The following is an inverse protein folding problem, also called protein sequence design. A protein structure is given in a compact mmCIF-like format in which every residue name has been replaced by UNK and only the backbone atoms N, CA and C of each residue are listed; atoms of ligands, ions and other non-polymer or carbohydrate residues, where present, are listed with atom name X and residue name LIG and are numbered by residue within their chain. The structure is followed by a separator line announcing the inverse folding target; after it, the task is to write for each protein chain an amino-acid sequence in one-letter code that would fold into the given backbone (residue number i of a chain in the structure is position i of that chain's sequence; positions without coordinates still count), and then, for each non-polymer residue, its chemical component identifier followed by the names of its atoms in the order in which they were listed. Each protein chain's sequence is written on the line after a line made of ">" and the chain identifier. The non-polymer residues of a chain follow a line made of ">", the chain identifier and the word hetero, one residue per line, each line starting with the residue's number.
data_IF_688917847292
#
_entry.id   IF_688917847292
#
_cell.length_a   1.000
_cell.length_b   1.000
_cell.length_c   1.000
_cell.angle_alpha   90.00
_cell.angle_beta   90.00
_cell.angle_gamma   90.00
#
_symmetry.space_group_name_H-M   'P 1'
#
loop_
_entity.id
_entity.type
_entity.pdbx_description
1 polymer ?
#
# COMPACT_ATOMS: atom_id res chain seq x y z
N UNK A 1 4.99 4.64 31.14
CA UNK A 1 4.38 4.63 30.46
C UNK A 1 4.37 4.60 30.68
N UNK A 2 4.67 3.87 30.87
CA UNK A 2 4.30 3.35 30.35
C UNK A 2 4.28 2.83 30.05
N UNK A 3 4.39 2.45 30.26
CA UNK A 3 3.88 1.88 30.10
C UNK A 3 4.13 1.39 29.31
N UNK A 4 3.67 0.50 29.74
CA UNK A 4 3.23 0.33 29.74
C UNK A 4 3.62 -0.65 29.63
N UNK A 5 3.62 -0.87 30.08
CA UNK A 5 3.27 -1.00 30.06
C UNK A 5 3.85 -1.74 29.92
N UNK A 6 3.66 -2.08 29.95
CA UNK A 6 3.21 -2.03 29.58
C UNK A 6 3.46 -1.99 29.43
N UNK A 7 3.43 -2.25 28.89
CA UNK A 7 3.07 -1.26 28.70
C UNK A 7 3.28 -1.24 27.76
N UNK A 8 2.88 -1.65 27.84
CA UNK A 8 3.06 -1.41 27.50
C UNK A 8 2.27 -0.45 27.08
N UNK A 9 2.32 -0.71 26.86
CA UNK A 9 1.25 0.48 26.79
C UNK A 9 1.32 0.95 26.08
N UNK A 10 2.05 0.70 26.07
CA UNK A 10 1.36 1.71 25.63
C UNK A 10 1.65 2.17 24.20
N UNK A 11 1.09 1.98 23.43
CA UNK A 11 0.60 1.73 22.61
C UNK A 11 -0.23 2.82 22.17
N UNK A 12 -0.72 3.35 22.37
CA UNK A 12 -1.98 4.63 23.01
C UNK A 12 -1.69 5.48 21.93
N UNK A 13 -0.36 5.71 21.83
CA UNK A 13 0.14 7.13 20.91
C UNK A 13 -0.46 6.63 19.69
N UNK A 14 -0.48 5.42 19.44
CA UNK A 14 -0.39 5.43 17.24
C UNK A 14 -1.99 6.06 17.49
N UNK A 15 -2.97 6.11 18.16
CA UNK A 15 -4.21 6.58 18.28
C UNK A 15 -4.12 7.84 18.08
N UNK A 16 -3.48 8.43 18.57
CA UNK A 16 -3.30 9.95 18.41
C UNK A 16 -3.18 10.64 17.06
N UNK A 17 -2.73 10.10 16.40
CA UNK A 17 -2.54 10.68 14.70
C UNK A 17 -3.66 10.58 13.63
N UNK A 18 -4.75 9.79 14.46
CA UNK A 18 -5.72 9.27 13.57
C UNK A 18 -6.21 10.74 12.42
N UNK A 19 -6.14 11.68 13.13
CA UNK A 19 -7.22 12.81 12.34
C UNK A 19 -6.36 13.60 11.76
N UNK A 20 -4.45 13.27 11.44
CA UNK A 20 -3.84 13.37 10.06
C UNK A 20 -3.73 12.22 9.26
N UNK A 21 -3.87 11.12 9.60
CA UNK A 21 -3.36 10.03 9.33
C UNK A 21 -4.41 9.83 8.64
N UNK A 22 -6.04 9.91 8.15
CA UNK A 22 -7.12 9.19 7.22
C UNK A 22 -6.11 9.85 5.79
N UNK A 23 -6.18 11.39 5.77
CA UNK A 23 -5.40 12.56 4.77
C UNK A 23 -4.34 11.43 4.33
N UNK A 24 -3.11 10.99 5.10
CA UNK A 24 -2.07 10.71 4.77
C UNK A 24 -2.60 9.23 4.31
N UNK A 25 -3.48 8.10 4.39
CA UNK A 25 -3.74 7.06 4.06
C UNK A 25 -4.42 7.19 2.83
N UNK A 26 -4.99 8.22 2.63
CA UNK A 26 -5.96 8.60 1.04
C UNK A 26 -4.91 9.08 0.03
N UNK A 27 -3.69 9.84 0.60
CA UNK A 27 -2.40 10.57 0.14
C UNK A 27 -1.84 9.06 -0.49
N UNK A 28 -1.33 8.20 0.40
CA UNK A 28 -0.44 7.38 -0.10
C UNK A 28 -1.44 6.11 -0.79
N UNK A 29 -2.32 6.12 -1.02
CA UNK A 29 -3.37 5.25 -1.89
C UNK A 29 -3.60 6.10 -2.97
N UNK A 30 -3.43 7.08 -3.19
CA UNK A 30 -3.14 7.23 -4.86
C UNK A 30 -1.82 7.15 -4.88
N UNK A 31 -0.71 8.10 -4.01
CA UNK A 31 0.93 7.70 -4.52
C UNK A 31 1.00 6.12 -5.04
N UNK A 32 0.31 5.16 -4.36
CA UNK A 32 0.29 3.63 -4.61
C UNK A 32 -0.17 3.36 -6.41
N UNK A 33 -1.27 4.09 -6.37
CA UNK A 33 -2.32 3.70 -7.61
C UNK A 33 -1.26 4.46 -8.89
N UNK A 34 -0.79 5.56 -8.50
CA UNK A 34 -0.16 6.48 -9.47
C UNK A 34 0.97 5.44 -10.00
N UNK A 35 1.86 4.96 -8.59
CA UNK A 35 3.13 4.15 -8.98
C UNK A 35 3.07 3.01 -9.54
N UNK A 36 1.77 2.30 -9.60
CA UNK A 36 1.35 0.65 -10.09
C UNK A 36 1.11 1.45 -11.29
N UNK A 37 0.53 2.61 -11.87
CA UNK A 37 0.29 2.39 -12.92
C UNK A 37 1.40 2.96 -14.15
N UNK A 38 2.90 3.59 -13.25
CA UNK A 38 3.77 3.73 -14.13
C UNK A 38 4.39 2.23 -14.05
N UNK A 39 4.32 1.27 -13.06
CA UNK A 39 5.02 -0.48 -13.57
C UNK A 39 4.42 -0.69 -14.50
N UNK A 40 3.16 -0.40 -15.15
CA UNK A 40 2.38 -1.17 -15.76
C UNK A 40 2.71 -1.01 -17.32
N UNK A 41 2.93 0.30 -16.94
CA UNK A 41 3.43 1.15 -18.63
C UNK A 41 4.87 0.53 -18.86
N UNK A 42 5.63 0.59 -17.73
CA UNK A 42 7.17 -0.01 -18.44
C UNK A 42 6.71 -1.77 -18.11
N UNK A 43 5.87 -2.06 -18.18
CA UNK A 43 5.61 -3.53 -18.29
C UNK A 43 5.46 -3.66 -19.39
N UNK A 44 4.80 -2.76 -20.58
CA UNK A 44 4.28 -2.93 -21.62
C UNK A 44 5.02 -2.81 -22.37
N UNK A 45 5.81 -1.74 -21.90
CA UNK A 45 7.37 -1.36 -23.15
C UNK A 45 8.07 -2.37 -22.99
N UNK A 46 8.41 -2.96 -21.95
CA UNK A 46 9.37 -4.36 -21.97
C UNK A 46 8.73 -5.09 -22.98
N UNK A 47 8.20 -4.95 -22.34
CA UNK A 47 7.23 -6.42 -23.14
C UNK A 47 7.15 -6.09 -25.63
N UNK A 48 7.06 -5.12 -25.39
CA UNK A 48 7.30 -4.41 -26.61
C UNK A 48 8.69 -4.93 -27.41
N UNK A 49 9.27 -4.57 -26.34
CA UNK A 49 11.05 -4.49 -26.65
C UNK A 49 11.31 -5.86 -26.48
N UNK A 50 11.28 -6.85 -26.18
CA UNK A 50 11.10 -8.63 -25.87
C UNK A 50 12.09 -8.33 -24.73
N UNK A 51 12.26 -7.42 -23.87
CA UNK A 51 13.10 -7.40 -22.54
C UNK A 51 12.33 -8.13 -20.97
N UNK A 52 12.60 -9.56 -21.18
CA UNK A 52 11.97 -9.79 -20.16
C UNK A 52 12.39 -9.60 -18.94
N UNK A 53 13.77 -9.50 -18.51
CA UNK A 53 13.95 -9.16 -17.26
C UNK A 53 13.46 -8.13 -16.42
N UNK A 54 13.19 -6.88 -17.44
CA UNK A 54 12.31 -5.81 -17.10
C UNK A 54 10.79 -6.40 -16.89
N UNK A 55 10.06 -7.25 -17.42
CA UNK A 55 9.26 -7.20 -17.46
C UNK A 55 8.65 -8.17 -16.25
N UNK A 56 9.54 -8.94 -15.50
CA UNK A 56 9.66 -9.60 -14.70
C UNK A 56 9.59 -8.51 -13.42
N UNK A 57 10.72 -8.10 -13.56
CA UNK A 57 10.63 -6.53 -12.39
C UNK A 57 9.07 -6.06 -12.09
N UNK A 58 8.85 -5.41 -13.68
CA UNK A 58 7.43 -4.82 -13.25
C UNK A 58 6.37 -5.42 -13.11
N UNK A 59 6.53 -6.76 -13.58
CA UNK A 59 5.31 -7.57 -13.00
C UNK A 59 5.62 -7.86 -11.23
N UNK A 60 6.31 -7.77 -10.68
CA UNK A 60 6.59 -8.07 -9.30
C UNK A 60 6.53 -6.52 -8.97
N UNK A 61 6.46 -5.64 -9.33
CA UNK A 61 6.58 -4.37 -8.69
C UNK A 61 5.23 -3.88 -8.49
N UNK A 62 4.22 -3.87 -9.81
CA UNK A 62 3.30 -3.49 -9.86
C UNK A 62 1.70 -4.91 -9.03
N UNK A 63 2.86 -6.03 -8.92
CA UNK A 63 1.73 -7.00 -7.64
C UNK A 63 1.85 -6.69 -5.95
N UNK A 64 3.03 -6.09 -6.32
CA UNK A 64 3.26 -5.69 -4.86
C UNK A 64 2.40 -4.45 -4.09
N UNK A 65 2.55 -3.58 -5.25
CA UNK A 65 2.03 -2.25 -5.14
C UNK A 65 -0.04 -2.76 -5.20
N UNK A 66 -0.32 -3.46 -6.11
CA UNK A 66 -1.91 -3.69 -5.70
C UNK A 66 -1.77 -4.45 -4.50
N UNK A 67 -1.21 -5.20 -3.54
CA UNK A 67 -1.56 -5.58 -2.64
C UNK A 67 -1.71 -4.11 -1.27
N UNK A 68 -0.21 -3.12 -1.55
CA UNK A 68 -0.62 -2.19 -0.94
C UNK A 68 -2.16 -1.22 -1.39
N UNK A 69 -2.69 -1.17 -2.39
CA UNK A 69 -3.85 -0.66 -2.39
C UNK A 69 -5.17 -1.08 -1.73
N UNK A 70 -4.81 -2.61 -2.12
CA UNK A 70 -6.13 -3.36 -1.21
C UNK A 70 -6.23 -2.92 0.38
N UNK A 71 -4.27 -3.28 0.93
CA UNK A 71 -4.45 -2.76 2.36
C UNK A 71 -5.13 -1.28 2.66
N UNK A 72 -4.92 -0.60 2.37
CA UNK A 72 -5.50 1.12 2.35
C UNK A 72 -6.49 0.88 2.15
N UNK A 73 -6.99 0.59 0.52
CA UNK A 73 -8.53 0.47 0.66
C UNK A 73 -9.52 -0.15 1.83
N UNK A 74 -8.66 -1.12 2.75
CA UNK A 74 -10.00 -1.75 3.58
C UNK A 74 -9.31 -1.26 4.70
N UNK A 75 -8.27 -0.24 5.11
CA UNK A 75 -7.94 0.26 6.26
C UNK A 75 -8.87 1.64 6.28
N UNK A 76 -9.58 2.20 5.04
CA UNK A 76 -10.26 2.63 5.30
C UNK A 76 -11.73 2.78 4.58
N UNK A 77 -12.47 1.66 5.16
CA UNK A 77 -13.28 0.98 4.80
C UNK A 77 -14.21 1.10 3.96
N UNK A 78 -13.39 0.63 2.82
CA UNK A 78 -13.96 1.15 1.43
C UNK A 78 -14.75 -0.14 1.34
N UNK A 79 -15.96 -0.21 0.97
CA UNK A 79 -17.21 -1.08 0.81
C UNK A 79 -16.57 -2.33 -0.18
N UNK A 80 -16.79 -3.86 -0.08
CA UNK A 80 -16.58 -4.56 -0.76
C UNK A 80 -14.99 -5.06 -0.82
N UNK A 81 -14.41 -4.59 0.22
CA UNK A 81 -12.69 -5.01 -0.13
C UNK A 81 -12.63 -5.99 1.37
N UNK A 82 -12.07 -7.13 0.64
CA UNK A 82 -11.69 -8.40 1.70
C UNK A 82 -10.33 -7.61 2.63
N UNK A 83 -10.50 -8.40 3.85
CA UNK A 83 -9.18 -8.07 5.05
C UNK A 83 -8.05 -8.85 4.54
N UNK A 84 -7.01 -8.11 3.85
CA UNK A 84 -5.95 -8.46 3.13
C UNK A 84 -5.04 -9.49 3.92
N UNK A 85 -5.55 -10.17 5.18
CA UNK A 85 -4.57 -11.38 5.76
C UNK A 85 -5.79 -12.91 5.81
N UNK A 86 -7.22 -12.10 4.89
CA UNK A 86 -7.74 -13.81 5.00
C UNK A 86 -7.50 -14.66 3.88
#
# INVERSE_FOLDING_TARGET
>A
MEINSKGRLARPEVMRTYDGTWVEIEDMLDDAKAKRAQWVRFYEHAKKIGDTESMKDAARNSKALEGVEKTLRWVLGESGIQDPLN
#
